data_IF_790320378730
#
_entry.id   IF_790320378730
#
_cell.length_a   1.000
_cell.length_b   1.000
_cell.length_c   1.000
_cell.angle_alpha   90.00
_cell.angle_beta   90.00
_cell.angle_gamma   90.00
#
_symmetry.space_group_name_H-M   'P 1'
#
loop_
_entity.id
_entity.type
_entity.pdbx_description
1 polymer ?
#
# COMPACT_ATOMS: atom_id res chain seq x y z
N UNK A 1 -9.44 -7.12 11.15
CA UNK A 1 -8.03 -6.82 11.14
C UNK A 1 -7.11 -7.02 12.28
N UNK A 2 -6.76 -8.10 12.47
CA UNK A 2 -5.68 -8.41 13.42
C UNK A 2 -4.49 -7.68 14.10
N UNK A 3 -4.03 -7.08 12.25
CA UNK A 3 -2.85 -6.51 11.72
C UNK A 3 -2.72 -5.00 12.69
N UNK A 4 -3.64 -4.29 12.45
CA UNK A 4 -4.31 -3.08 13.04
C UNK A 4 -4.12 -2.81 14.76
N UNK A 5 -4.06 -4.32 15.58
CA UNK A 5 -4.12 -4.03 17.00
C UNK A 5 -2.78 -4.61 17.18
N UNK A 6 -1.45 -4.66 16.56
CA UNK A 6 -0.10 -5.35 16.82
C UNK A 6 0.73 -3.83 16.43
N UNK A 7 1.16 -3.87 17.51
CA UNK A 7 2.31 -2.49 17.10
C UNK A 7 3.19 -3.03 16.30
N UNK A 8 3.69 -1.52 15.46
CA UNK A 8 4.62 -1.65 14.45
C UNK A 8 5.85 -2.15 14.91
N UNK A 9 6.47 -3.12 13.89
CA UNK A 9 7.73 -3.76 14.04
C UNK A 9 8.76 -2.57 13.12
N UNK A 10 9.61 -2.28 13.89
CA UNK A 10 10.75 -0.96 13.20
C UNK A 10 11.60 -1.87 12.81
N UNK A 11 11.88 -1.65 11.28
CA UNK A 11 12.41 -2.24 10.53
C UNK A 11 14.14 -1.67 10.17
N UNK A 12 14.12 -0.34 10.46
CA UNK A 12 14.94 0.09 9.95
C UNK A 12 15.05 2.11 10.19
N UNK A 13 16.23 2.75 9.86
CA UNK A 13 15.83 3.87 9.72
C UNK A 13 16.57 4.79 8.54
N UNK A 14 16.35 5.81 7.92
CA UNK A 14 17.29 5.84 6.52
C UNK A 14 17.01 7.48 6.73
N UNK A 15 18.25 7.85 6.26
CA UNK A 15 17.79 9.09 6.37
C UNK A 15 17.87 9.84 4.62
N UNK A 16 17.31 11.29 4.44
CA UNK A 16 16.43 11.33 3.08
C UNK A 16 17.64 12.23 2.46
N UNK A 17 18.54 11.81 1.81
CA UNK A 17 19.33 13.00 0.48
C UNK A 17 18.64 14.06 -0.13
N UNK A 18 20.03 14.28 -0.70
CA UNK A 18 19.41 16.10 -0.48
C UNK A 18 18.21 15.82 -2.04
N UNK A 19 18.18 14.43 -2.66
CA UNK A 19 17.14 14.63 -3.97
C UNK A 19 15.63 14.08 -3.54
N UNK A 20 16.11 13.55 -2.52
CA UNK A 20 14.79 13.28 -1.57
C UNK A 20 14.81 12.04 -1.60
N UNK A 21 15.98 11.32 -1.81
CA UNK A 21 16.23 9.80 -2.13
C UNK A 21 16.19 9.46 -0.19
N UNK A 22 15.98 7.83 -0.23
CA UNK A 22 16.12 7.28 0.78
C UNK A 22 16.82 5.72 0.29
N UNK A 23 17.37 4.89 1.52
CA UNK A 23 17.62 3.78 1.69
C UNK A 23 16.66 3.02 1.78
N UNK A 24 15.99 2.10 1.40
CA UNK A 24 15.27 1.09 1.80
C UNK A 24 15.25 0.11 3.13
N UNK A 25 15.33 -0.53 4.23
CA UNK A 25 16.81 -0.88 4.96
C UNK A 25 16.40 -2.06 4.59
N UNK A 26 17.20 -3.19 4.71
CA UNK A 26 17.61 -4.50 4.42
C UNK A 26 16.26 -5.16 4.74
N UNK A 27 16.39 -5.26 6.35
CA UNK A 27 14.65 -5.67 6.58
C UNK A 27 13.71 -5.33 5.92
N UNK A 28 13.60 -4.32 5.85
CA UNK A 28 12.06 -4.19 5.02
C UNK A 28 12.18 -4.46 3.91
N UNK A 29 13.47 -4.21 2.51
CA UNK A 29 12.97 -4.86 1.34
C UNK A 29 12.84 -6.54 1.61
N UNK A 30 13.44 -7.22 2.48
CA UNK A 30 13.15 -8.57 2.34
C UNK A 30 11.65 -8.85 3.13
N UNK A 31 10.89 -8.08 3.83
CA UNK A 31 9.93 -8.14 4.32
C UNK A 31 8.85 -7.70 3.34
N UNK A 32 9.28 -6.99 2.84
CA UNK A 32 8.19 -6.54 1.50
C UNK A 32 8.55 -7.42 0.01
N UNK A 33 9.35 -7.86 0.30
CA UNK A 33 9.72 -8.96 -1.34
C UNK A 33 10.16 -8.04 -2.35
N UNK A 34 11.14 -6.83 -1.91
CA UNK A 34 11.49 -6.13 -2.87
C UNK A 34 12.89 -6.11 -3.30
N UNK A 35 12.99 -5.92 -4.58
CA UNK A 35 14.20 -6.29 -5.24
C UNK A 35 15.02 -5.28 -6.25
N UNK A 36 16.04 -4.89 -6.42
CA UNK A 36 16.77 -4.21 -6.87
C UNK A 36 15.74 -3.96 -8.40
N UNK A 37 15.50 -2.65 -9.03
CA UNK A 37 14.70 -2.53 -9.97
C UNK A 37 13.55 -2.44 -10.08
N UNK A 38 12.35 -2.79 -8.81
CA UNK A 38 11.22 -3.07 -8.50
C UNK A 38 10.96 -1.74 -8.48
N UNK A 39 9.56 -1.87 -8.70
CA UNK A 39 8.88 -0.24 -8.87
C UNK A 39 8.38 -0.72 -7.40
N UNK A 40 8.24 0.56 -6.56
CA UNK A 40 7.15 0.55 -5.43
C UNK A 40 6.13 1.55 -5.33
N UNK A 41 4.82 1.64 -4.72
CA UNK A 41 3.93 1.88 -4.80
C UNK A 41 4.05 2.86 -3.37
N UNK A 42 3.80 4.22 -3.01
CA UNK A 42 3.74 4.62 -1.92
C UNK A 42 2.42 5.22 -1.33
N UNK A 43 1.84 5.13 -0.65
CA UNK A 43 0.57 5.64 -0.29
C UNK A 43 -0.09 5.86 0.57
N UNK A 44 -0.86 6.96 1.13
CA UNK A 44 -1.44 7.23 2.08
C UNK A 44 -2.54 8.13 2.58
N UNK A 45 -2.95 8.11 3.66
CA UNK A 45 -4.00 9.35 3.56
C UNK A 45 -3.96 11.05 2.52
N UNK A 46 -5.35 11.00 2.31
CA UNK A 46 -5.03 12.44 1.30
C UNK A 46 -5.15 13.31 2.35
N UNK A 47 -5.61 13.58 3.43
CA UNK A 47 -5.39 14.85 4.35
C UNK A 47 -4.40 14.89 5.47
N UNK A 48 -3.51 15.25 5.99
CA UNK A 48 -2.71 15.75 6.92
C UNK A 48 -2.22 14.21 7.16
N UNK A 49 -1.30 13.71 5.95
CA UNK A 49 -0.99 11.90 6.53
C UNK A 49 0.69 12.43 7.41
N UNK A 50 0.65 11.75 8.36
CA UNK A 50 1.59 11.84 9.12
C UNK A 50 3.08 11.00 8.91
N UNK A 51 2.41 9.57 8.12
CA UNK A 51 2.83 8.57 7.51
C UNK A 51 2.35 7.84 6.37
N UNK A 52 3.37 6.93 5.72
CA UNK A 52 2.89 6.89 4.42
C UNK A 52 3.35 5.26 4.40
N UNK A 53 2.33 4.81 3.50
CA UNK A 53 2.74 3.10 3.63
C UNK A 53 3.43 2.86 2.34
N UNK A 54 4.00 1.57 1.83
CA UNK A 54 5.16 1.67 0.63
C UNK A 54 4.81 0.45 0.75
N UNK A 55 4.88 -0.20 -0.65
CA UNK A 55 4.59 -1.96 -1.21
C UNK A 55 5.05 -1.68 -2.40
N UNK A 56 5.42 -3.01 -2.82
CA UNK A 56 5.71 -3.83 -4.51
C UNK A 56 4.41 -3.12 -5.10
N UNK A 57 4.72 -3.09 -6.51
CA UNK A 57 3.71 -2.44 -7.52
C UNK A 57 2.78 -4.48 -7.39
N UNK A 58 3.51 -5.28 -7.35
CA UNK A 58 3.16 -6.55 -7.50
C UNK A 58 1.80 -6.31 -6.22
N UNK A 59 2.32 -6.35 -5.01
CA UNK A 59 1.35 -6.46 -4.05
C UNK A 59 0.05 -5.38 -4.35
N UNK A 60 0.75 -4.27 -4.81
CA UNK A 60 -0.44 -2.82 -5.07
C UNK A 60 -1.47 -3.71 -5.78
N UNK A 61 -1.04 -3.78 -6.83
CA UNK A 61 -2.13 -4.71 -8.26
C UNK A 61 -2.62 -5.27 -7.79
N UNK A 62 -2.36 -6.30 -7.01
CA UNK A 62 -3.20 -7.61 -6.35
C UNK A 62 -4.72 -6.77 -5.36
N UNK A 63 -4.19 -5.99 -4.36
CA UNK A 63 -4.81 -5.08 -3.98
C UNK A 63 -6.26 -4.54 -4.62
N UNK A 64 -6.00 -3.95 -6.06
CA UNK A 64 -6.15 -3.09 -6.81
C UNK A 64 -7.42 -3.61 -7.22
N UNK A 65 -7.15 -5.50 -7.66
CA UNK A 65 -7.70 -6.47 -7.95
C UNK A 65 -9.03 -6.72 -6.94
N UNK A 66 -8.77 -6.93 -5.85
CA UNK A 66 -9.68 -7.38 -4.77
C UNK A 66 -9.83 -6.60 -4.38
N UNK A 67 -9.95 -4.82 -4.66
CA UNK A 67 -10.75 -3.82 -4.30
C UNK A 67 -11.74 -3.57 -5.89
N UNK A 68 -11.28 -3.79 -6.92
CA UNK A 68 -12.07 -3.79 -8.01
C UNK A 68 -13.25 -5.04 -8.13
N UNK A 69 -12.83 -5.72 -7.70
CA UNK A 69 -13.97 -7.26 -7.31
C UNK A 69 -15.23 -6.66 -6.37
N UNK A 70 -14.46 -5.70 -5.75
CA UNK A 70 -15.89 -5.28 -4.90
C UNK A 70 -16.45 -3.85 -5.05
N UNK A 71 -15.71 -3.72 -5.93
CA UNK A 71 -16.86 -2.41 -6.34
C UNK A 71 -17.72 -2.26 -7.71
N UNK A 72 -17.31 -3.73 -8.33
CA UNK A 72 -18.40 -4.21 -9.25
C UNK A 72 -19.65 -4.78 -8.68
N UNK A 73 -19.16 -5.71 -7.68
CA UNK A 73 -20.48 -6.31 -6.96
C UNK A 73 -21.29 -4.92 -6.16
N UNK A 74 -20.86 -4.14 -5.73
CA UNK A 74 -21.37 -2.94 -5.26
C UNK A 74 -22.23 -1.85 -6.00
N UNK A 75 -21.52 -1.99 -7.73
CA UNK A 75 -21.95 -0.84 -8.88
C UNK A 75 -23.41 -1.96 -9.44
N UNK A 76 -23.17 -3.38 -9.09
CA UNK A 76 -24.30 -4.08 -9.84
C UNK A 76 -25.50 -4.32 -9.01
N UNK A 77 -25.25 -4.21 -7.36
CA UNK A 77 -26.09 -3.52 -6.57
C UNK A 77 -26.86 -2.61 -6.88
N UNK A 78 -26.45 -1.80 -7.17
CA UNK A 78 -26.85 -0.29 -6.81
C UNK A 78 -27.49 -0.14 -8.24
N UNK A 79 -27.39 -1.30 -9.56
CA UNK A 79 -27.43 -0.89 -11.11
C UNK A 79 -28.87 -1.72 -10.42
N UNK A 80 -29.08 -2.83 -10.12
CA UNK A 80 -30.57 -2.95 -9.93
C UNK A 80 -31.32 -2.32 -9.40
N UNK A 81 -30.70 -1.69 -8.10
CA UNK A 81 -31.85 -0.82 -7.41
C UNK A 81 -32.15 0.17 -8.16
N UNK A 82 -30.94 1.02 -9.38
CA UNK A 82 -31.21 2.26 -9.95
C UNK A 82 -32.42 1.81 -10.69
N UNK A 83 -32.69 -0.04 -11.14
CA UNK A 83 -33.63 0.08 -12.67
C UNK A 83 -35.53 -0.04 -12.23
N UNK A 84 -35.14 0.50 -10.32
CA UNK A 84 -36.36 0.07 -10.25
C UNK A 84 -37.09 1.77 -9.76
#
# INVERSE_FOLDING_TARGET
MKDFHDPPTLFGTATVGPKGQIVIPVEARKRLGIEPGDKVVIVGPTHKPQFVGLCSEKVFRGFLEKLDSKLDGVREALTKEGKD
#
